data_IF_877582936189
#
_entry.id   IF_877582936189
#
_cell.length_a   1.000
_cell.length_b   1.000
_cell.length_c   1.000
_cell.angle_alpha   90.00
_cell.angle_beta   90.00
_cell.angle_gamma   90.00
#
_symmetry.space_group_name_H-M   'P 1'
#
loop_
_entity.id
_entity.type
_entity.pdbx_description
1 polymer ?
#
# COMPACT_ATOMS: atom_id res chain seq x y z
N UNK A 1 3.23 -26.27 -9.62
CA UNK A 1 2.82 -25.12 -10.57
C UNK A 1 3.82 -23.65 -9.71
N UNK A 2 4.55 -23.12 -10.73
CA UNK A 2 5.57 -21.89 -10.00
C UNK A 2 3.89 -21.00 -9.90
N UNK A 3 3.53 -20.63 -8.77
CA UNK A 3 3.23 -18.96 -8.53
C UNK A 3 3.47 -18.18 -9.19
N UNK A 4 2.45 -17.38 -10.63
CA UNK A 4 2.91 -15.77 -11.02
C UNK A 4 3.44 -14.78 -10.27
N UNK A 5 4.27 -14.54 -10.28
CA UNK A 5 4.38 -13.21 -9.46
C UNK A 5 4.31 -11.67 -10.23
N UNK A 6 3.05 -11.17 -9.43
CA UNK A 6 2.42 -10.11 -10.10
C UNK A 6 3.32 -8.68 -9.65
N UNK A 7 3.06 -8.16 -10.97
CA UNK A 7 4.13 -6.71 -11.30
C UNK A 7 3.11 -5.54 -11.07
N UNK A 8 3.31 -4.96 -9.78
CA UNK A 8 2.61 -4.19 -9.06
C UNK A 8 3.38 -2.40 -9.22
N UNK A 9 3.52 -1.83 -9.84
CA UNK A 9 3.72 -0.46 -9.53
C UNK A 9 3.55 0.23 -8.77
N UNK A 10 4.02 0.89 -8.07
CA UNK A 10 3.45 1.77 -6.67
C UNK A 10 3.72 3.54 -7.31
N UNK A 11 2.84 4.28 -7.15
CA UNK A 11 2.92 5.27 -7.40
C UNK A 11 2.82 6.23 -6.21
N UNK A 12 4.26 6.98 -6.05
CA UNK A 12 3.88 8.28 -4.61
C UNK A 12 3.54 9.62 -5.34
N UNK A 13 2.50 9.79 -5.11
CA UNK A 13 1.80 10.86 -5.64
C UNK A 13 1.75 12.19 -4.55
N UNK A 14 2.25 13.75 -4.84
CA UNK A 14 2.24 14.49 -3.98
C UNK A 14 1.45 15.57 -4.89
N UNK A 15 0.52 16.17 -3.79
CA UNK A 15 -0.09 17.86 -4.70
C UNK A 15 -0.47 17.27 -6.04
N UNK A 16 -1.03 15.82 -6.52
CA UNK A 16 -1.79 15.43 -7.76
C UNK A 16 -0.41 14.90 -8.84
N UNK A 17 1.01 15.23 -8.44
CA UNK A 17 1.52 14.40 -9.20
C UNK A 17 2.27 13.62 -8.73
N UNK A 18 2.53 12.76 -9.88
CA UNK A 18 3.97 11.68 -9.20
C UNK A 18 5.19 11.98 -8.88
N UNK A 19 6.06 11.56 -7.83
CA UNK A 19 7.09 12.27 -7.41
C UNK A 19 7.84 10.71 -7.16
N UNK A 20 9.06 11.05 -7.06
CA UNK A 20 9.88 9.73 -6.72
C UNK A 20 10.99 10.99 -5.65
N UNK A 21 11.27 9.75 -4.93
CA UNK A 21 12.79 10.36 -3.73
C UNK A 21 13.88 9.05 -2.95
N UNK A 22 14.67 9.02 -2.82
CA UNK A 22 15.36 8.08 -2.22
C UNK A 22 15.05 7.75 -0.64
N UNK A 23 14.80 6.79 0.25
CA UNK A 23 14.65 7.01 1.34
C UNK A 23 14.03 7.74 1.64
N UNK A 24 12.71 8.35 1.20
CA UNK A 24 11.62 9.23 1.54
C UNK A 24 12.27 11.15 1.30
N UNK A 25 13.87 10.83 0.64
CA UNK A 25 13.89 12.32 0.76
C UNK A 25 14.48 12.58 -0.98
N UNK A 26 14.40 14.13 -1.03
CA UNK A 26 14.77 14.46 -2.51
C UNK A 26 14.15 14.18 -3.43
N UNK A 27 12.54 14.41 -3.24
CA UNK A 27 11.67 14.46 -3.89
C UNK A 27 11.54 15.01 -4.95
N UNK A 28 11.49 14.14 -6.45
CA UNK A 28 11.43 15.32 -7.70
C UNK A 28 10.50 14.74 -8.24
N UNK A 29 9.67 15.75 -9.34
CA UNK A 29 8.64 15.57 -9.61
C UNK A 29 8.40 14.58 -10.89
N UNK A 30 7.78 13.83 -11.16
CA UNK A 30 7.63 12.63 -12.12
C UNK A 30 6.62 12.46 -13.05
N UNK A 31 5.97 13.23 -13.24
CA UNK A 31 4.91 14.18 -14.17
C UNK A 31 3.46 13.46 -13.73
N UNK A 32 2.57 13.34 -14.95
CA UNK A 32 1.08 13.25 -14.28
C UNK A 32 1.10 11.58 -14.10
N UNK A 33 -0.06 11.94 -12.92
CA UNK A 33 -0.17 10.60 -12.26
C UNK A 33 -0.99 9.10 -13.47
N UNK A 34 -2.12 9.79 -13.94
CA UNK A 34 -2.84 9.18 -15.09
C UNK A 34 -1.96 8.53 -16.20
N UNK A 35 -0.66 9.70 -16.39
CA UNK A 35 -0.13 9.48 -17.79
C UNK A 35 0.83 7.69 -17.47
N UNK A 36 1.49 7.98 -16.36
CA UNK A 36 1.83 6.95 -15.54
C UNK A 36 1.23 5.60 -15.56
N UNK A 37 0.44 5.72 -14.95
CA UNK A 37 -0.21 4.72 -14.85
C UNK A 37 -1.11 4.13 -16.23
N UNK A 38 -1.77 4.63 -17.24
CA UNK A 38 -1.77 4.14 -18.46
C UNK A 38 -0.73 3.71 -18.83
N UNK A 39 0.47 4.23 -18.90
CA UNK A 39 1.77 3.51 -19.63
C UNK A 39 1.82 2.30 -18.90
N UNK A 40 2.27 2.15 -17.68
CA UNK A 40 2.25 1.00 -17.07
C UNK A 40 1.30 -0.01 -17.25
N UNK A 41 -0.03 0.16 -17.24
CA UNK A 41 -1.13 -1.31 -17.64
C UNK A 41 -0.72 -1.15 -19.00
N UNK A 42 0.02 -0.48 -20.44
CA UNK A 42 0.16 -0.59 -21.57
C UNK A 42 1.45 -1.77 -21.89
N UNK A 43 1.93 -1.19 -20.65
CA UNK A 43 3.28 -2.08 -20.41
C UNK A 43 3.25 -3.98 -20.03
N UNK A 44 1.89 -3.78 -19.34
CA UNK A 44 1.29 -5.43 -19.21
C UNK A 44 1.99 -5.48 -17.33
N UNK A 45 1.60 -4.27 -16.58
CA UNK A 45 1.92 -4.54 -15.25
C UNK A 45 0.12 -5.11 -15.03
N UNK A 46 0.42 -5.73 -13.72
CA UNK A 46 -0.47 -6.87 -13.06
C UNK A 46 -1.59 -5.83 -12.54
N UNK A 47 -0.85 -4.61 -11.83
CA UNK A 47 -2.12 -3.75 -10.88
C UNK A 47 -1.24 -2.58 -11.04
N UNK A 48 -1.85 -1.38 -10.38
CA UNK A 48 -1.29 -0.40 -10.43
C UNK A 48 -1.72 0.21 -8.77
N UNK A 49 -0.87 0.83 -7.83
CA UNK A 49 -1.11 1.35 -6.94
C UNK A 49 -0.73 2.83 -6.46
N UNK A 50 -1.45 3.80 -6.07
CA UNK A 50 -1.16 4.81 -6.04
C UNK A 50 -0.91 5.00 -4.12
N UNK A 51 -0.54 5.69 -3.99
CA UNK A 51 0.19 6.25 -2.50
C UNK A 51 0.26 7.82 -2.31
N UNK A 52 -0.60 8.17 -1.58
CA UNK A 52 -0.61 9.96 -1.23
C UNK A 52 -0.03 10.58 -0.46
N UNK A 53 1.12 11.00 -0.35
CA UNK A 53 2.54 10.65 0.35
C UNK A 53 1.82 12.04 1.51
N UNK A 54 1.14 12.76 0.96
CA UNK A 54 0.69 14.09 1.51
C UNK A 54 -0.75 14.51 1.99
N UNK A 55 -1.59 13.30 1.65
CA UNK A 55 -3.22 13.06 2.16
C UNK A 55 -3.65 13.32 3.51
N UNK A 56 -2.24 13.23 4.42
CA UNK A 56 -2.62 13.71 6.16
C UNK A 56 -2.79 15.10 6.24
N UNK A 57 -2.14 16.09 5.33
CA UNK A 57 -2.01 17.39 5.94
C UNK A 57 -3.06 18.07 4.83
N UNK A 58 -2.94 17.52 3.53
CA UNK A 58 -3.66 18.67 2.65
C UNK A 58 -5.07 17.86 2.33
N UNK A 59 -5.56 18.85 1.37
CA UNK A 59 -7.15 18.62 1.19
C UNK A 59 -7.20 17.39 0.02
N UNK A 60 -8.42 16.90 0.40
CA UNK A 60 -8.59 15.54 -0.30
C UNK A 60 -9.33 15.72 -1.36
N UNK A 61 -9.45 16.66 -2.01
CA UNK A 61 -10.16 17.15 -2.92
C UNK A 61 -9.45 16.61 -4.92
N UNK A 62 -7.99 16.99 -4.61
CA UNK A 62 -7.00 16.77 -4.99
C UNK A 62 -7.04 15.19 -5.18
N UNK A 63 -7.08 13.85 -4.37
CA UNK A 63 -6.73 12.70 -4.37
C UNK A 63 -7.76 12.44 -5.25
N UNK A 64 -9.19 12.58 -4.92
CA UNK A 64 -10.23 12.11 -4.94
C UNK A 64 -10.26 12.15 -7.21
N UNK A 65 -9.62 13.44 -6.94
CA UNK A 65 -9.64 14.02 -8.31
C UNK A 65 -8.28 12.67 -9.54
N UNK A 66 -7.67 12.97 -8.73
CA UNK A 66 -6.80 11.90 -9.19
C UNK A 66 -7.04 10.68 -9.31
N UNK A 67 -7.63 10.06 -8.47
CA UNK A 67 -8.29 8.46 -8.10
C UNK A 67 -9.24 8.40 -9.18
N UNK A 68 -10.08 9.46 -10.06
CA UNK A 68 -10.93 9.35 -11.34
C UNK A 68 -10.20 9.61 -12.05
N UNK A 69 -9.11 10.43 -12.13
CA UNK A 69 -8.22 10.53 -13.45
C UNK A 69 -7.51 8.74 -13.88
N UNK A 70 -7.31 8.39 -12.92
CA UNK A 70 -6.31 7.21 -13.13
C UNK A 70 -7.15 6.02 -13.05
N UNK A 71 -8.28 5.86 -12.71
CA UNK A 71 -9.42 4.86 -12.46
C UNK A 71 -10.23 4.99 -14.55
N UNK A 72 -10.07 6.36 -14.63
CA UNK A 72 -10.93 6.29 -16.06
C UNK A 72 -10.03 6.06 -17.34
N UNK A 73 -8.31 5.43 -16.77
CA UNK A 73 -7.43 5.47 -17.92
C UNK A 73 -7.18 4.33 -18.04
N UNK A 74 -7.01 3.22 -17.19
CA UNK A 74 -6.60 1.99 -16.62
C UNK A 74 -7.60 0.84 -16.41
N UNK A 75 -7.34 -0.25 -16.75
CA UNK A 75 -8.62 -1.53 -16.81
C UNK A 75 -7.79 -2.31 -15.62
N UNK A 76 -6.80 -2.64 -15.44
CA UNK A 76 -6.45 -3.50 -14.23
C UNK A 76 -6.32 -2.65 -12.69
N UNK A 77 -6.50 -3.96 -11.79
CA UNK A 77 -6.67 -3.49 -10.51
C UNK A 77 -5.80 -2.49 -9.74
N UNK A 78 -6.53 -1.17 -8.92
CA UNK A 78 -5.98 0.10 -8.72
C UNK A 78 -6.46 0.08 -7.05
N UNK A 79 -5.15 0.05 -6.48
CA UNK A 79 -5.23 0.46 -5.42
C UNK A 79 -4.94 1.64 -5.01
N UNK A 80 -5.34 2.10 -3.92
CA UNK A 80 -5.17 3.79 -3.61
C UNK A 80 -4.86 3.82 -1.74
N UNK A 81 -3.62 4.68 -1.59
CA UNK A 81 -3.43 4.62 -0.32
C UNK A 81 -2.92 6.36 -0.15
N UNK A 82 -3.30 6.03 1.64
CA UNK A 82 -2.34 7.88 2.04
C UNK A 82 -3.67 8.73 2.92
N UNK A 83 -3.70 8.91 3.88
CA UNK A 83 -4.61 9.51 4.34
C UNK A 83 -5.77 8.99 4.75
N UNK A 84 -5.79 7.94 4.89
CA UNK A 84 -7.57 6.96 5.28
C UNK A 84 -7.31 6.71 6.33
N UNK A 85 -8.63 7.02 7.06
CA UNK A 85 -8.81 7.31 8.66
C UNK A 85 -9.49 6.76 9.16
N UNK A 86 -11.12 6.50 8.15
CA UNK A 86 -12.46 5.91 8.44
C UNK A 86 -13.00 5.46 7.74
N UNK A 87 -13.97 4.61 7.87
CA UNK A 87 -14.73 3.86 6.53
C UNK A 87 -15.43 4.76 5.71
N UNK A 88 -15.69 5.93 5.64
CA UNK A 88 -16.15 6.71 5.39
C UNK A 88 -14.91 7.36 3.99
N UNK A 89 -14.20 7.50 4.57
CA UNK A 89 -12.85 7.49 3.52
C UNK A 89 -12.98 6.62 2.37
N UNK A 90 -12.22 5.40 3.13
CA UNK A 90 -12.54 3.74 2.00
C UNK A 90 -14.02 4.21 1.17
N UNK A 91 -15.37 4.49 1.39
CA UNK A 91 -16.49 4.18 0.61
C UNK A 91 -16.25 5.22 -0.37
N UNK A 92 -15.44 6.65 0.04
CA UNK A 92 -15.06 7.61 -0.86
C UNK A 92 -14.10 7.36 -2.20
N UNK A 93 -13.09 6.73 -1.90
CA UNK A 93 -12.20 5.72 -2.33
C UNK A 93 -12.81 5.23 -3.71
N UNK A 94 -13.15 3.88 -3.02
CA UNK A 94 -13.78 2.60 -3.86
C UNK A 94 -15.10 3.32 -4.69
N UNK A 95 -15.68 4.30 -4.72
CA UNK A 95 -16.55 5.28 -5.02
C UNK A 95 -16.30 6.04 -5.67
N UNK A 96 -14.83 6.34 -6.02
CA UNK A 96 -13.93 7.02 -6.80
C UNK A 96 -13.24 6.02 -8.31
N UNK A 97 -13.23 5.07 -8.07
CA UNK A 97 -12.59 3.88 -9.00
C UNK A 97 -11.86 3.13 -8.45
N UNK A 98 -11.37 3.10 -7.42
CA UNK A 98 -10.34 2.16 -6.62
C UNK A 98 -10.90 1.23 -6.59
N UNK A 99 -10.55 0.06 -6.65
CA UNK A 99 -10.64 -1.87 -6.61
C UNK A 99 -10.01 -1.75 -5.12
N UNK A 100 -9.39 -1.52 -4.23
CA UNK A 100 -8.91 -1.87 -3.22
C UNK A 100 -8.42 -0.51 -2.61
N UNK A 101 -8.22 -0.14 -1.05
CA UNK A 101 -7.88 0.62 -0.30
C UNK A 101 -6.67 0.14 0.08
N UNK A 102 -5.26 1.17 0.73
CA UNK A 102 -4.18 0.65 1.48
C UNK A 102 -4.02 1.62 2.87
N UNK A 103 -4.10 0.79 3.83
CA UNK A 103 -4.14 1.98 5.64
C UNK A 103 -3.20 1.37 6.18
N UNK A 104 -2.57 2.15 6.36
CA UNK A 104 -0.86 2.38 7.26
C UNK A 104 -0.91 2.87 8.65
N UNK A 105 -0.93 4.38 8.76
CA UNK A 105 -1.10 4.69 10.79
C UNK A 105 -2.20 4.65 11.06
N UNK A 106 -3.33 4.97 10.04
CA UNK A 106 -4.91 4.60 10.89
C UNK A 106 -4.73 3.10 11.57
N UNK A 107 -4.54 2.14 10.57
CA UNK A 107 -4.81 0.70 11.06
C UNK A 107 -3.50 0.72 12.66
N UNK A 108 -2.64 1.39 12.86
CA UNK A 108 -2.08 0.96 13.62
C UNK A 108 -2.67 1.86 15.46
N UNK A 109 -2.98 3.10 15.21
CA UNK A 109 -3.53 3.95 16.13
C UNK A 109 -5.36 2.84 16.47
N UNK A 110 -5.63 2.35 15.29
CA UNK A 110 -7.20 1.74 15.09
C UNK A 110 -6.80 0.57 14.52
N UNK A 111 -6.92 -0.26 15.23
CA UNK A 111 -6.53 -1.89 14.74
C UNK A 111 -8.03 -1.92 13.87
N UNK A 112 -9.54 -1.46 14.95
CA UNK A 112 -10.44 -2.53 14.37
C UNK A 112 -11.07 -1.65 13.31
N UNK A 113 -10.53 -0.77 12.41
CA UNK A 113 -10.73 -0.35 11.58
C UNK A 113 -10.42 -0.45 10.35
N UNK A 114 -9.36 -2.29 10.30
CA UNK A 114 -9.30 -3.10 9.68
C UNK A 114 -10.76 -4.15 9.15
N UNK A 115 -10.90 -4.52 10.75
CA UNK A 115 -12.11 -5.75 10.49
C UNK A 115 -13.07 -4.97 10.40
N UNK A 116 -13.40 -3.85 10.44
CA UNK A 116 -14.54 -2.89 9.85
C UNK A 116 -14.86 -2.93 8.76
N UNK A 117 -13.29 -2.87 7.82
CA UNK A 117 -13.94 -2.51 6.46
C UNK A 117 -13.59 -3.61 5.81
N UNK A 118 -12.71 -4.67 6.53
CA UNK A 118 -13.08 -5.95 5.47
C UNK A 118 -14.46 -6.50 5.55
N UNK A 119 -14.60 -6.59 7.14
CA UNK A 119 -16.40 -6.43 7.05
C UNK A 119 -17.72 -5.96 6.37
N UNK A 120 -17.26 -4.63 5.93
CA UNK A 120 -18.28 -3.85 5.05
C UNK A 120 -17.87 -4.27 3.59
N UNK A 121 -16.65 -3.96 3.34
CA UNK A 121 -16.42 -4.38 1.42
C UNK A 121 -15.93 -5.15 1.24
N UNK A 122 -15.49 -5.97 2.45
CA UNK A 122 -14.49 -7.68 1.78
C UNK A 122 -13.28 -7.18 2.06
N UNK A 123 -12.52 -8.59 2.81
CA UNK A 123 -11.24 -8.62 2.39
C UNK A 123 -10.48 -8.43 1.72
N UNK A 124 -10.92 -8.84 0.22
CA UNK A 124 -10.50 -7.93 -1.16
C UNK A 124 -10.22 -7.16 -1.32
N UNK A 125 -10.46 -6.14 -0.58
CA UNK A 125 -10.34 -4.32 -0.92
C UNK A 125 -9.86 -3.77 -0.14
N UNK A 126 -9.07 -4.83 1.24
CA UNK A 126 -8.42 -3.73 2.69
C UNK A 126 -7.35 -4.30 2.20
N UNK A 127 -6.04 -3.40 2.03
CA UNK A 127 -4.34 -3.79 2.39
C UNK A 127 -3.98 -2.78 3.24
N UNK A 128 -3.52 -3.93 3.82
CA UNK A 128 -2.57 -2.97 5.09
C UNK A 128 -1.42 -3.09 4.31
N UNK A 129 -0.61 -1.43 4.86
CA UNK A 129 0.39 -0.42 4.18
C UNK A 129 1.33 -0.96 5.54
N UNK A 130 2.54 -1.61 5.64
CA UNK A 130 3.55 -1.81 6.65
C UNK A 130 4.58 -1.10 6.00
N UNK A 131 5.34 0.34 6.61
CA UNK A 131 7.06 1.00 6.45
C UNK A 131 7.32 0.17 7.51
N UNK A 132 8.65 -1.13 7.50
CA UNK A 132 9.61 -1.66 8.11
C UNK A 132 11.14 -0.76 7.73
N UNK A 133 11.86 -0.83 8.84
CA UNK A 133 13.29 -1.06 9.40
C UNK A 133 13.85 -1.70 10.06
N UNK A 134 14.61 -2.61 9.83
CA UNK A 134 15.76 -3.09 10.09
C UNK A 134 16.32 -2.72 11.40
N UNK A 135 15.95 -3.17 12.72
CA UNK A 135 17.37 -2.27 14.14
C UNK A 135 17.31 -4.19 14.59
N UNK A 136 18.65 -4.25 14.34
CA UNK A 136 19.33 -5.45 14.93
C UNK A 136 18.61 -6.09 14.07
N UNK A 137 17.99 -7.58 14.88
CA UNK A 137 17.46 -8.82 14.54
C UNK A 137 15.76 -8.65 13.90
N UNK A 138 15.09 -7.97 14.13
CA UNK A 138 13.85 -7.39 13.72
C UNK A 138 13.15 -5.97 13.05
N UNK A 139 12.54 -5.96 12.12
CA UNK A 139 11.93 -4.82 11.38
C UNK A 139 11.13 -3.96 12.38
N UNK A 140 10.98 -2.94 12.73
CA UNK A 140 10.67 -1.83 13.46
C UNK A 140 9.44 -1.49 12.35
N UNK A 141 7.74 -1.32 13.08
CA UNK A 141 7.00 -0.57 12.31
C UNK A 141 7.04 1.18 12.19
N UNK A 142 7.18 1.86 11.18
CA UNK A 142 6.88 2.87 11.15
C UNK A 142 5.61 3.26 10.77
N UNK A 143 5.19 4.71 11.33
CA UNK A 143 4.07 5.41 10.96
C UNK A 143 4.41 6.95 10.28
N UNK A 144 3.46 7.71 10.15
CA UNK A 144 3.27 8.95 9.05
C UNK A 144 4.49 9.22 8.19
N UNK A 145 4.65 8.20 7.05
CA UNK A 145 5.51 8.25 5.99
C UNK A 145 7.07 7.91 6.54
N UNK A 146 7.22 6.82 7.53
CA UNK A 146 8.40 6.59 8.14
C UNK A 146 9.12 7.63 8.79
N UNK A 147 8.44 8.73 9.72
CA UNK A 147 8.88 9.49 10.28
C UNK A 147 9.03 9.41 11.87
N UNK A 148 8.32 7.89 12.48
CA UNK A 148 7.48 7.60 13.75
C UNK A 148 8.12 6.18 13.77
N UNK A 149 8.97 5.75 14.64
CA UNK A 149 9.21 4.66 15.15
C UNK A 149 8.32 3.91 15.99
N UNK A 150 7.95 2.91 15.77
CA UNK A 150 7.02 2.36 16.56
C UNK A 150 7.74 1.32 17.27
N UNK A 151 6.87 0.88 18.79
CA UNK A 151 7.36 -0.76 19.22
C UNK A 151 7.31 -1.83 18.46
N UNK A 152 6.27 -2.08 17.66
CA UNK A 152 5.69 -3.02 16.92
C UNK A 152 6.72 -3.77 15.82
N UNK A 153 6.71 -4.97 15.78
CA UNK A 153 7.83 -6.10 14.89
C UNK A 153 6.91 -5.64 13.41
N UNK A 154 7.08 -5.84 12.22
CA UNK A 154 6.52 -5.84 11.26
C UNK A 154 5.73 -7.00 10.89
N UNK A 155 6.00 -8.17 11.31
CA UNK A 155 6.30 -9.83 10.99
C UNK A 155 4.60 -10.20 11.24
N UNK A 156 4.85 -9.74 13.05
CA UNK A 156 4.00 -9.81 14.11
C UNK A 156 2.57 -8.87 13.65
N UNK A 157 2.84 -7.80 13.17
CA UNK A 157 1.66 -6.54 12.85
C UNK A 157 1.04 -7.27 11.65
N UNK A 158 1.90 -7.82 10.61
CA UNK A 158 1.12 -8.09 9.03
C UNK A 158 0.60 -9.52 9.82
N UNK A 159 1.10 -11.00 10.24
CA UNK A 159 -0.26 -11.74 10.97
C UNK A 159 -1.54 -11.05 11.49
N UNK A 160 -0.89 -9.87 12.53
CA UNK A 160 -2.23 -9.36 13.45
C UNK A 160 -3.44 -8.73 12.10
N UNK A 161 -2.69 -7.88 11.24
CA UNK A 161 -3.30 -7.82 10.19
C UNK A 161 -4.30 -8.57 9.10
N UNK A 162 -3.55 -9.89 8.99
CA UNK A 162 -4.22 -11.07 8.36
C UNK A 162 -5.42 -11.33 9.08
N UNK A 163 -5.20 -11.62 10.45
CA UNK A 163 -6.18 -12.09 11.45
C UNK A 163 -7.17 -11.03 11.52
N UNK A 164 -7.27 -9.74 11.71
CA UNK A 164 -8.04 -8.79 11.07
C UNK A 164 -8.73 -8.93 10.18
N UNK A 165 -8.73 -9.09 9.21
CA UNK A 165 -9.12 -9.65 7.70
C UNK A 165 -8.56 -8.62 6.69
N UNK A 166 -7.65 -8.02 7.00
CA UNK A 166 -6.71 -7.17 5.90
C UNK A 166 -6.45 -8.99 4.72
N UNK A 167 -6.49 -8.44 3.20
CA UNK A 167 -6.66 -9.45 2.17
C UNK A 167 -5.10 -9.30 1.37
N UNK A 168 -4.86 -8.08 1.68
CA UNK A 168 -3.70 -8.11 0.65
C UNK A 168 -2.34 -7.32 2.03
N UNK A 169 -0.80 -7.76 2.08
CA UNK A 169 0.03 -6.81 2.82
C UNK A 169 0.74 -5.93 1.57
N UNK A 170 0.77 -4.70 1.80
CA UNK A 170 1.89 -4.04 1.24
C UNK A 170 3.06 -3.74 2.00
N UNK A 171 4.20 -4.64 2.19
CA UNK A 171 5.15 -4.22 2.75
C UNK A 171 6.50 -3.32 2.11
N UNK A 172 6.68 -2.59 2.70
CA UNK A 172 8.09 -1.64 2.30
C UNK A 172 9.24 -1.79 3.40
N UNK A 173 10.31 -2.16 2.29
CA UNK A 173 11.60 -1.94 3.35
C UNK A 173 12.35 -0.90 3.40
N UNK A 174 12.14 0.10 4.44
CA UNK A 174 12.80 1.56 4.43
C UNK A 174 14.52 1.56 3.98
N UNK A 175 14.52 0.28 3.88
CA UNK A 175 16.54 0.14 3.61
C UNK A 175 16.59 0.18 2.38
N UNK A 176 15.65 -0.38 1.84
CA UNK A 176 15.88 -0.90 0.05
C UNK A 176 15.16 -0.12 -0.62
N UNK A 177 14.19 0.89 -0.06
CA UNK A 177 13.36 2.04 -1.34
C UNK A 177 14.32 2.74 -1.52
N UNK A 178 14.55 3.14 -3.21
CA UNK A 178 14.29 3.72 -3.94
C UNK A 178 16.20 3.77 -4.42
N UNK A 179 16.39 1.97 -3.33
CA UNK A 179 18.22 2.24 -3.20
C UNK A 179 19.19 1.83 -4.83
N UNK A 180 17.71 0.95 -5.42
CA UNK A 180 18.04 0.41 -6.52
C UNK A 180 19.51 -1.34 -6.29
N UNK A 181 18.92 -1.30 -5.25
CA UNK A 181 19.94 -2.29 -4.77
C UNK A 181 19.11 -3.98 -4.64
N UNK A 182 18.15 -4.07 -4.90
CA UNK A 182 17.25 -4.67 -5.31
C UNK A 182 15.82 -4.99 -3.84
N UNK A 183 15.51 -6.42 -4.15
CA UNK A 183 14.22 -6.04 -2.98
C UNK A 183 15.33 -6.68 -1.76
N UNK A 184 14.54 -6.62 -0.04
CA UNK A 184 15.00 -6.90 1.36
C UNK A 184 14.24 -8.60 1.12
N UNK A 185 15.04 -9.19 0.66
CA UNK A 185 14.62 -10.84 0.72
C UNK A 185 14.69 -11.54 2.55
N UNK A 186 14.99 -10.74 3.01
CA UNK A 186 15.18 -11.56 4.78
C UNK A 186 13.59 -11.05 5.07
N UNK A 187 13.08 -9.80 4.55
CA UNK A 187 12.12 -9.31 5.10
C UNK A 187 10.98 -9.96 4.63
N UNK A 188 11.30 -10.04 3.76
CA UNK A 188 9.74 -10.84 2.62
C UNK A 188 9.96 -11.91 2.95
N UNK A 189 10.79 -12.73 2.97
CA UNK A 189 10.99 -14.38 3.23
C UNK A 189 9.88 -14.56 4.78
N UNK A 190 10.47 -13.72 5.53
CA UNK A 190 9.79 -13.99 7.14
C UNK A 190 8.28 -13.49 6.94
N UNK A 191 7.96 -12.45 6.10
CA UNK A 191 6.88 -12.49 5.88
C UNK A 191 5.75 -13.44 4.81
N UNK A 192 6.75 -14.08 4.43
CA UNK A 192 5.79 -15.03 3.48
C UNK A 192 5.51 -16.26 3.97
N UNK A 193 6.48 -16.85 4.78
CA UNK A 193 6.54 -17.81 5.68
C UNK A 193 5.25 -17.73 6.67
N UNK A 194 4.22 -16.59 6.53
CA UNK A 194 3.06 -16.94 7.51
C UNK A 194 1.89 -16.61 6.14
N UNK A 195 2.12 -16.37 5.36
CA UNK A 195 1.40 -16.36 4.11
C UNK A 195 0.99 -17.11 3.63
N UNK A 196 1.60 -18.27 3.26
CA UNK A 196 1.54 -19.52 2.03
C UNK A 196 0.97 -20.71 2.24
N UNK A 197 0.12 -20.40 3.39
CA UNK A 197 -0.70 -21.43 3.49
C UNK A 197 -1.99 -21.96 2.85
N UNK A 198 -2.62 -21.01 1.97
CA UNK A 198 -3.90 -20.61 1.62
C UNK A 198 -3.89 -21.34 0.62
N UNK A 199 -3.44 -22.40 0.15
CA UNK A 199 -3.11 -23.36 -0.48
C UNK A 199 -3.36 -24.68 -0.41
N UNK A 200 -3.35 -24.89 1.04
CA UNK A 200 -3.95 -26.10 1.64
C UNK A 200 -5.16 -26.04 2.66
N UNK A 201 -6.33 -25.05 2.12
CA UNK A 201 -7.48 -25.41 2.41
C UNK A 201 -8.42 -26.55 1.91
N UNK A 202 -8.46 -27.09 2.22
CA UNK A 202 -9.58 -28.57 1.99
C UNK A 202 -10.76 -28.09 1.33
N UNK A 203 -11.18 -27.74 0.06
CA UNK A 203 -12.61 -27.46 0.16
C UNK A 203 -13.16 -28.31 0.24
#
# INVERSE_FOLDING_TARGET
MSLAVRIIPCLDVRGGRVVKGINFKDIVDAGDPAEAAKRYDAEGADEICMLDIDASFEERSTTIETVKSIASQVFIPFTVGGGIKSLKDIDMLLKSGADKVSINTSAILNPDLIAEASKEYGAQCIVLAIDAKQDGEIWNVYTHGGKNKTELDAIEWAKKGQDLGAGEILMTSMDKDGTKSGFDNNLYLDCLLYTSDAADDPA
#
